data_IF_709351582887
#
_entry.id   IF_709351582887
#
_cell.length_a   1.000
_cell.length_b   1.000
_cell.length_c   1.000
_cell.angle_alpha   90.00
_cell.angle_beta   90.00
_cell.angle_gamma   90.00
#
_symmetry.space_group_name_H-M   'P 1'
#
loop_
_entity.id
_entity.type
_entity.pdbx_description
1 polymer ?
#
# COMPACT_ATOMS: atom_id res chain seq x y z
N UNK A 1 5.32 -1.51 0.37
CA UNK A 1 5.06 0.03 -0.09
C UNK A 1 3.46 0.42 0.26
N UNK A 2 3.52 1.21 0.72
CA UNK A 2 2.16 2.10 1.01
C UNK A 2 1.30 3.07 0.06
N UNK A 3 1.98 3.51 -0.57
CA UNK A 3 1.33 5.13 -1.39
C UNK A 3 2.70 5.70 -2.17
N UNK A 4 1.74 6.32 -2.82
CA UNK A 4 2.71 7.40 -3.50
C UNK A 4 2.58 8.92 -3.63
N UNK A 5 3.35 9.20 -4.02
CA UNK A 5 3.26 10.99 -4.02
C UNK A 5 4.22 11.95 -4.67
N UNK A 6 4.47 12.83 -4.98
CA UNK A 6 5.26 14.20 -5.21
C UNK A 6 5.15 15.07 -4.35
N UNK A 7 6.27 15.46 -4.10
CA UNK A 7 6.82 16.44 -3.15
C UNK A 7 7.72 16.98 -4.30
N UNK A 8 7.53 18.57 -4.22
CA UNK A 8 8.31 19.37 -4.89
C UNK A 8 8.77 19.43 -6.15
N UNK A 9 8.04 18.84 -6.78
CA UNK A 9 8.11 18.12 -8.50
C UNK A 9 8.94 16.56 -8.43
N UNK A 10 9.47 16.37 -7.20
CA UNK A 10 10.33 14.96 -7.24
C UNK A 10 9.18 13.71 -6.60
N UNK A 11 8.23 12.87 -8.06
CA UNK A 11 7.76 11.93 -7.40
C UNK A 11 8.55 10.50 -6.76
N UNK A 12 7.52 10.13 -5.52
CA UNK A 12 8.05 9.00 -4.61
C UNK A 12 7.32 8.07 -4.54
N UNK A 13 7.85 7.22 -4.17
CA UNK A 13 7.17 5.84 -3.12
C UNK A 13 7.30 6.04 -1.58
N UNK A 14 5.94 6.20 -0.56
CA UNK A 14 6.17 6.23 0.33
C UNK A 14 6.18 4.68 0.70
N UNK A 15 7.31 4.15 1.73
CA UNK A 15 7.53 2.72 2.42
C UNK A 15 7.64 2.94 3.69
N UNK A 16 7.25 2.22 4.35
CA UNK A 16 7.56 1.63 5.70
C UNK A 16 8.41 0.36 5.82
N UNK A 17 9.49 0.88 6.45
CA UNK A 17 10.35 -0.15 7.00
C UNK A 17 10.08 -0.53 8.37
N UNK A 18 11.13 -1.71 8.25
CA UNK A 18 10.71 -2.79 9.62
C UNK A 18 12.01 -2.39 10.40
N UNK A 19 12.69 -1.52 10.91
CA UNK A 19 13.86 -1.21 11.71
C UNK A 19 13.75 -0.25 12.59
N UNK A 20 12.42 -0.64 13.45
CA UNK A 20 11.37 0.03 14.50
C UNK A 20 10.78 1.83 13.88
N UNK A 21 10.16 2.43 14.72
CA UNK A 21 10.23 3.80 14.35
C UNK A 21 10.92 5.00 14.94
N UNK A 22 12.15 4.61 15.39
CA UNK A 22 13.15 5.81 15.81
C UNK A 22 13.78 6.05 14.66
N UNK A 23 13.94 4.80 13.33
CA UNK A 23 14.51 5.41 12.04
C UNK A 23 13.88 5.99 11.46
N UNK A 24 14.72 6.85 10.37
CA UNK A 24 13.81 7.06 9.40
C UNK A 24 12.55 8.85 9.40
N UNK A 25 11.73 8.37 9.02
CA UNK A 25 10.22 9.02 9.22
C UNK A 25 9.73 8.39 10.41
N UNK A 26 9.73 8.50 11.45
CA UNK A 26 9.16 7.26 12.35
C UNK A 26 8.62 5.74 11.97
N UNK A 27 9.72 5.18 11.59
CA UNK A 27 9.81 3.93 10.70
C UNK A 27 9.31 3.95 9.34
N UNK A 28 9.58 5.16 8.97
CA UNK A 28 9.20 5.36 6.75
C UNK A 28 10.38 6.08 6.43
N UNK A 29 10.36 6.09 4.99
CA UNK A 29 10.68 6.61 4.79
C UNK A 29 10.37 6.36 2.62
N UNK A 30 10.90 7.54 1.84
CA UNK A 30 10.11 7.63 0.75
C UNK A 30 11.73 7.49 -0.41
N UNK A 31 11.24 7.57 -1.17
CA UNK A 31 12.36 7.21 -2.63
C UNK A 31 11.84 6.97 -4.03
N UNK A 32 12.74 7.90 -4.81
CA UNK A 32 12.30 8.00 -6.29
C UNK A 32 11.78 7.15 -6.59
N UNK A 33 10.20 7.36 -7.54
CA UNK A 33 9.65 6.59 -8.28
C UNK A 33 9.97 6.55 -9.61
N UNK A 34 9.51 5.65 -10.56
CA UNK A 34 9.44 6.26 -11.78
C UNK A 34 10.73 5.67 -12.51
N UNK A 35 11.66 5.52 -11.94
CA UNK A 35 13.42 4.94 -12.38
C UNK A 35 14.24 3.64 -12.28
N UNK A 36 12.77 3.08 -11.40
CA UNK A 36 13.33 1.85 -11.19
C UNK A 36 14.91 2.24 -9.91
N UNK A 37 14.68 2.72 -9.18
CA UNK A 37 15.61 3.66 -8.14
C UNK A 37 16.26 2.33 -6.79
N UNK A 38 17.19 1.91 -6.94
CA UNK A 38 17.87 0.69 -6.39
C UNK A 38 16.87 -0.79 -6.78
N UNK A 39 16.42 -1.11 -8.10
CA UNK A 39 15.57 -1.91 -7.90
C UNK A 39 14.13 -1.75 -7.34
N UNK A 40 13.38 -0.70 -7.04
CA UNK A 40 12.33 -1.09 -6.24
C UNK A 40 10.75 -1.39 -6.70
N UNK A 41 11.12 -1.10 -8.15
CA UNK A 41 10.13 -1.78 -9.22
C UNK A 41 10.08 -2.72 -9.61
N UNK A 42 11.34 -3.60 -10.05
CA UNK A 42 11.77 -4.64 -10.25
C UNK A 42 11.24 -5.77 -9.79
N UNK A 43 10.73 -5.89 -8.62
CA UNK A 43 10.18 -7.36 -8.35
C UNK A 43 9.14 -7.34 -6.59
N UNK A 44 8.03 -6.46 -7.44
CA UNK A 44 6.70 -6.61 -6.70
C UNK A 44 6.23 -7.43 -6.73
N UNK A 45 5.60 -7.94 -5.02
CA UNK A 45 4.55 -8.88 -4.93
C UNK A 45 3.41 -8.64 -4.64
N UNK A 46 2.00 -9.20 -4.97
CA UNK A 46 1.00 -8.92 -4.42
C UNK A 46 0.12 -9.91 -3.95
N UNK A 47 -0.51 -10.28 -2.76
CA UNK A 47 -1.71 -11.35 -2.92
C UNK A 47 -2.74 -11.09 -2.30
N UNK A 48 -3.73 -12.19 -2.92
CA UNK A 48 -5.37 -12.13 -1.98
C UNK A 48 -5.18 -12.93 -0.86
N UNK A 49 -5.43 -12.10 0.50
CA UNK A 49 -5.97 -13.25 1.44
C UNK A 49 -7.42 -13.91 1.70
N UNK A 50 -7.12 -15.51 1.83
CA UNK A 50 -8.11 -16.04 2.28
C UNK A 50 -9.04 -15.85 2.91
N UNK A 51 -10.46 -14.68 2.59
CA UNK A 51 -10.92 -14.16 4.18
C UNK A 51 -11.77 -15.56 4.64
N UNK A 52 -11.92 -15.18 5.49
CA UNK A 52 -13.15 -16.42 6.57
C UNK A 52 -14.30 -15.80 6.04
N UNK A 53 -15.14 -17.21 6.79
CA UNK A 53 -17.26 -17.05 6.32
C UNK A 53 -17.69 -15.80 7.10
N UNK A 54 -17.31 -15.36 8.23
CA UNK A 54 -17.44 -14.36 8.92
C UNK A 54 -17.70 -13.43 7.86
N UNK A 55 -16.32 -13.09 7.69
CA UNK A 55 -15.69 -11.44 7.00
C UNK A 55 -16.39 -11.44 5.31
N UNK A 56 -16.54 -12.48 4.87
CA UNK A 56 -17.26 -12.78 3.39
C UNK A 56 -18.47 -11.86 3.56
N UNK A 57 -19.38 -12.48 5.07
CA UNK A 57 -20.77 -12.46 4.97
C UNK A 57 -20.92 -10.95 5.43
N UNK A 58 -20.07 -10.67 6.05
CA UNK A 58 -20.24 -8.97 6.12
C UNK A 58 -19.71 -7.96 5.20
N UNK A 59 -18.72 -8.25 4.46
CA UNK A 59 -18.19 -7.55 3.33
C UNK A 59 -19.44 -7.31 2.30
N UNK A 60 -19.96 -8.89 2.03
CA UNK A 60 -21.07 -8.84 0.83
C UNK A 60 -22.75 -8.10 1.09
N UNK A 61 -22.59 -7.92 2.48
CA UNK A 61 -23.61 -7.33 3.33
C UNK A 61 -23.72 -5.98 2.61
N UNK A 62 -22.35 -4.97 3.56
CA UNK A 62 -22.34 -3.77 3.31
C UNK A 62 -21.43 -3.31 1.47
N UNK A 63 -21.26 -4.22 0.53
CA UNK A 63 -21.15 -4.34 -0.93
C UNK A 63 -22.26 -3.88 -1.55
N UNK A 64 -23.45 -4.54 -1.52
CA UNK A 64 -25.15 -4.23 -1.65
C UNK A 64 -25.63 -2.72 -1.42
N UNK A 65 -24.97 -1.69 -0.45
CA UNK A 65 -25.18 -0.79 -0.18
C UNK A 65 -24.77 0.65 -0.60
N UNK A 66 -23.39 0.15 -1.13
CA UNK A 66 -22.62 1.27 -1.57
C UNK A 66 -21.70 0.72 -2.54
N UNK A 67 -22.45 0.81 -3.99
CA UNK A 67 -21.92 0.42 -5.39
C UNK A 67 -21.38 1.42 -5.52
N UNK A 68 -20.28 2.06 -5.01
CA UNK A 68 -19.47 2.29 -5.77
C UNK A 68 -17.66 2.70 -4.95
N UNK A 69 -16.76 2.25 -5.69
CA UNK A 69 -15.36 1.63 -5.29
C UNK A 69 -14.65 1.52 -4.20
N UNK A 70 -13.34 0.52 -4.91
CA UNK A 70 -12.46 0.20 -3.82
C UNK A 70 -11.90 -1.46 -3.62
N UNK A 71 -11.63 -2.31 -5.04
CA UNK A 71 -11.09 -3.44 -4.28
C UNK A 71 -9.05 -2.60 -3.95
N UNK A 72 -8.94 -1.94 -2.87
CA UNK A 72 -7.70 -1.99 -2.02
C UNK A 72 -7.95 -2.23 -0.45
N UNK A 73 -7.91 -3.49 0.26
CA UNK A 73 -7.72 -3.80 1.86
C UNK A 73 -5.63 -3.92 1.32
N UNK A 74 -5.87 -3.10 2.58
CA UNK A 74 -4.26 -3.05 2.76
C UNK A 74 -4.68 -3.52 4.29
#
# INVERSE_FOLDING_TARGET
MLGWGVEQGVPYWLVANSWNTDWGEDGFFRIIRGIDECGIESSVVGGLPKLNRTYKKYHRRYRLDNDEDDDIIF
#
